data_IF_519173047002
#
_entry.id   IF_519173047002
#
_cell.length_a   1.000
_cell.length_b   1.000
_cell.length_c   1.000
_cell.angle_alpha   90.00
_cell.angle_beta   90.00
_cell.angle_gamma   90.00
#
_symmetry.space_group_name_H-M   'P 1'
#
loop_
_entity.id
_entity.type
_entity.pdbx_description
1 polymer ?
#
# COMPACT_ATOMS: atom_id res chain seq x y z
N UNK A 1 -37.72 29.43 7.70
CA UNK A 1 -38.06 30.41 8.87
C UNK A 1 -36.59 30.53 9.04
N UNK A 2 -35.90 32.07 8.73
CA UNK A 2 -34.80 32.90 9.34
C UNK A 2 -33.48 32.11 9.52
N UNK A 3 -32.92 32.81 8.26
CA UNK A 3 -31.52 33.74 8.76
C UNK A 3 -31.94 35.26 8.70
N UNK A 4 -31.13 35.86 9.37
CA UNK A 4 -29.85 35.99 10.21
C UNK A 4 -29.22 36.31 11.13
N UNK A 5 -27.96 36.65 11.37
CA UNK A 5 -27.21 38.04 11.40
C UNK A 5 -25.79 38.13 11.71
N UNK A 6 -25.08 38.40 11.04
CA UNK A 6 -23.80 38.85 11.59
C UNK A 6 -23.59 40.10 12.55
N UNK A 7 -22.55 40.17 13.66
CA UNK A 7 -22.14 41.15 14.16
C UNK A 7 -21.02 41.59 14.30
N UNK A 8 -20.57 42.48 13.93
CA UNK A 8 -19.30 43.63 13.60
C UNK A 8 -19.20 44.41 14.94
N UNK A 9 -18.08 44.84 14.99
CA UNK A 9 -17.27 45.75 15.69
C UNK A 9 -17.55 45.95 17.46
N UNK A 10 -16.59 46.72 18.25
CA UNK A 10 -15.61 47.77 18.16
C UNK A 10 -14.69 47.67 18.60
N UNK A 11 -13.32 47.76 18.15
CA UNK A 11 -11.80 48.55 19.16
C UNK A 11 -12.89 49.17 20.18
N UNK A 12 -12.20 49.32 21.55
CA UNK A 12 -12.25 49.93 22.21
C UNK A 12 -10.73 50.27 22.93
N UNK A 13 -10.16 51.45 22.68
CA UNK A 13 -9.12 51.91 23.48
C UNK A 13 -9.03 52.85 24.49
N UNK A 14 -8.58 52.09 26.05
CA UNK A 14 -9.06 52.78 26.71
C UNK A 14 -7.61 52.88 27.92
N UNK A 15 -7.03 53.95 28.26
CA UNK A 15 -6.13 54.10 28.75
C UNK A 15 -7.00 55.02 30.29
N UNK A 16 -6.27 54.55 31.48
CA UNK A 16 -6.49 55.15 32.78
C UNK A 16 -5.69 55.05 33.68
N UNK A 17 -4.97 56.19 33.05
CA UNK A 17 -3.97 56.40 34.87
C UNK A 17 -4.61 57.32 35.70
N UNK A 18 -4.93 56.70 37.38
CA UNK A 18 -4.24 58.28 37.91
C UNK A 18 -4.61 57.30 39.49
N UNK A 19 -3.25 57.30 40.58
CA UNK A 19 -2.85 57.70 41.67
C UNK A 19 -3.67 57.20 42.92
N UNK A 20 -2.88 56.64 44.04
CA UNK A 20 -2.07 57.37 44.52
C UNK A 20 -1.74 56.52 46.12
N UNK A 21 -0.35 57.10 46.34
CA UNK A 21 0.35 56.90 47.85
C UNK A 21 0.58 56.03 48.72
N UNK A 22 1.41 55.66 49.45
CA UNK A 22 2.67 56.40 50.24
C UNK A 22 3.71 55.29 50.55
N UNK A 23 4.99 55.50 50.52
CA UNK A 23 5.78 56.22 51.43
C UNK A 23 7.30 56.36 51.77
N UNK A 24 7.90 57.32 52.38
CA UNK A 24 9.55 57.78 51.94
C UNK A 24 10.08 57.22 53.29
N UNK A 25 11.71 56.98 52.43
CA UNK A 25 12.68 56.90 53.13
C UNK A 25 14.17 56.94 52.02
N UNK A 26 14.45 57.80 52.28
CA UNK A 26 15.60 58.58 51.84
C UNK A 26 16.98 58.30 52.20
N UNK A 27 17.77 57.42 51.80
CA UNK A 27 18.89 57.16 52.38
C UNK A 27 20.16 57.10 50.91
N UNK A 28 20.70 58.21 51.16
CA UNK A 28 21.38 58.64 49.86
C UNK A 28 23.29 57.92 50.26
N UNK A 29 23.81 56.50 49.83
CA UNK A 29 24.69 56.20 49.65
C UNK A 29 24.86 55.55 48.40
N UNK A 30 24.79 55.94 47.06
CA UNK A 30 25.19 54.67 46.15
C UNK A 30 26.16 53.91 45.75
N UNK A 31 25.96 52.60 45.83
CA UNK A 31 27.13 52.01 45.79
C UNK A 31 28.31 52.51 44.21
N UNK A 32 29.50 52.30 44.21
CA UNK A 32 29.96 52.28 42.49
C UNK A 32 29.81 51.22 41.81
N UNK A 33 29.49 51.96 40.46
CA UNK A 33 29.15 51.22 39.22
C UNK A 33 29.90 49.52 39.26
N UNK A 34 29.05 48.88 39.39
CA UNK A 34 29.85 47.68 39.01
C UNK A 34 29.07 47.15 37.77
N UNK A 35 30.27 47.47 37.09
CA UNK A 35 30.25 47.02 35.26
C UNK A 35 30.01 45.55 35.17
N UNK A 36 29.09 45.29 35.36
CA UNK A 36 29.14 43.48 35.36
C UNK A 36 28.54 43.54 34.37
N UNK A 37 29.05 43.19 33.01
CA UNK A 37 28.69 42.52 31.44
C UNK A 37 27.84 40.98 32.29
N UNK A 38 27.22 40.99 31.77
CA UNK A 38 26.32 39.34 32.58
C UNK A 38 27.33 38.75 31.81
N UNK A 39 27.97 37.22 32.24
CA UNK A 39 28.15 36.19 31.62
C UNK A 39 27.78 36.22 30.25
N UNK A 40 28.35 35.67 29.49
CA UNK A 40 27.53 35.16 28.31
C UNK A 40 26.55 33.49 28.39
N UNK A 41 25.22 34.52 28.24
CA UNK A 41 24.60 33.57 28.48
C UNK A 41 24.73 32.36 27.31
N UNK A 42 25.14 31.29 27.43
CA UNK A 42 25.03 30.08 26.37
C UNK A 42 23.40 30.29 25.81
N UNK A 43 23.02 30.36 25.13
CA UNK A 43 21.96 30.56 24.84
C UNK A 43 21.66 28.47 23.77
N UNK A 44 20.88 28.19 24.66
CA UNK A 44 21.15 26.71 24.22
C UNK A 44 20.13 26.87 23.25
N UNK A 45 20.20 26.71 22.01
CA UNK A 45 19.23 26.71 20.51
C UNK A 45 19.36 25.07 20.10
N UNK A 46 18.28 24.30 20.49
CA UNK A 46 17.46 23.02 20.72
C UNK A 46 17.05 23.54 19.09
N UNK A 47 17.52 22.34 18.26
CA UNK A 47 17.21 22.06 17.10
C UNK A 47 15.54 21.58 16.75
N UNK A 48 14.38 21.65 16.18
CA UNK A 48 13.41 22.34 15.52
C UNK A 48 13.10 20.72 15.10
N UNK A 49 11.69 20.66 15.07
CA UNK A 49 10.91 19.52 14.93
C UNK A 49 11.25 19.39 12.80
N UNK A 50 11.65 18.18 12.08
CA UNK A 50 11.68 17.72 11.28
C UNK A 50 10.47 16.75 11.12
N UNK A 51 9.55 17.27 9.88
CA UNK A 51 8.24 16.33 9.39
C UNK A 51 8.76 15.77 8.36
N UNK A 52 8.27 14.44 8.03
CA UNK A 52 8.81 13.33 7.35
C UNK A 52 7.51 13.59 6.25
N UNK A 53 8.55 13.30 4.91
CA UNK A 53 7.76 13.67 3.56
C UNK A 53 7.41 12.31 3.24
N UNK A 54 8.49 11.78 2.83
CA UNK A 54 8.21 10.01 2.59
C UNK A 54 9.07 9.04 3.40
N UNK A 55 8.53 7.17 3.26
CA UNK A 55 7.03 7.22 3.14
C UNK A 55 5.72 7.70 4.08
N UNK A 56 4.73 8.65 2.77
CA UNK A 56 3.65 8.55 3.11
C UNK A 56 2.80 7.84 5.04
N UNK A 57 2.60 8.34 5.74
CA UNK A 57 1.78 8.27 6.80
C UNK A 57 0.60 7.12 6.92
N UNK A 58 0.89 6.49 7.00
CA UNK A 58 -0.41 5.51 7.12
C UNK A 58 -0.84 4.28 6.20
N UNK A 59 -0.09 4.62 4.60
CA UNK A 59 -0.17 3.81 3.17
C UNK A 59 0.82 3.16 2.89
N UNK A 60 0.43 1.68 2.27
CA UNK A 60 1.13 1.28 1.61
C UNK A 60 2.44 2.08 0.39
N UNK A 61 3.52 1.87 0.42
CA UNK A 61 4.40 2.31 -0.16
C UNK A 61 4.53 2.15 -1.38
N UNK A 62 4.04 2.85 -2.28
CA UNK A 62 4.01 2.48 -3.79
C UNK A 62 5.44 2.56 -4.46
N UNK A 63 6.20 3.91 -3.65
CA UNK A 63 7.25 4.11 -4.38
C UNK A 63 8.15 3.40 -3.62
N UNK A 64 8.84 2.78 -4.27
CA UNK A 64 10.08 1.43 -4.11
C UNK A 64 10.83 0.96 -5.50
N UNK A 65 12.45 1.17 -5.06
CA UNK A 65 12.99 0.33 -6.52
C UNK A 65 13.58 -1.12 -5.96
N UNK A 66 13.16 -2.00 -6.94
CA UNK A 66 13.39 -3.47 -7.26
C UNK A 66 15.09 -3.66 -5.97
N UNK A 67 15.23 -4.62 -5.58
CA UNK A 67 16.37 -4.97 -5.61
C UNK A 67 17.39 -6.15 -6.14
N UNK A 68 17.90 -5.90 -7.15
CA UNK A 68 18.54 -6.84 -8.09
C UNK A 68 18.94 -8.07 -7.06
N UNK A 69 18.85 -9.54 -7.32
CA UNK A 69 18.79 -10.74 -7.00
C UNK A 69 18.15 -10.75 -5.72
N UNK A 70 17.52 -9.75 -5.05
CA UNK A 70 16.51 -10.63 -3.64
C UNK A 70 15.36 -9.68 -3.73
N UNK A 71 14.36 -10.79 -4.15
CA UNK A 71 12.79 -10.12 -4.41
C UNK A 71 12.22 -10.55 -2.88
N UNK A 72 12.73 -10.63 -1.63
CA UNK A 72 12.71 -10.83 -0.07
C UNK A 72 12.40 -9.39 0.14
N UNK A 73 13.14 -8.67 -0.61
CA UNK A 73 13.49 -6.89 -0.45
C UNK A 73 13.26 -5.93 -1.05
N UNK A 74 13.05 -4.62 -0.79
CA UNK A 74 12.70 -3.19 -1.93
C UNK A 74 13.21 -1.88 -0.64
N UNK A 75 14.51 -1.35 -2.01
CA UNK A 75 14.40 -0.14 -1.28
C UNK A 75 13.25 0.88 -1.55
N UNK A 76 13.13 1.41 -0.42
CA UNK A 76 12.20 3.05 0.16
C UNK A 76 13.04 4.09 0.38
N UNK A 77 12.73 4.73 -0.05
CA UNK A 77 12.89 5.94 -0.52
C UNK A 77 12.33 7.08 0.82
N UNK A 78 13.20 7.50 1.98
CA UNK A 78 13.04 8.45 2.78
C UNK A 78 13.10 9.55 2.87
N UNK A 79 12.36 10.62 2.83
CA UNK A 79 12.87 12.39 2.97
C UNK A 79 12.09 13.14 4.03
N UNK A 80 12.94 14.26 4.19
CA UNK A 80 12.38 15.02 5.34
C UNK A 80 12.63 16.28 5.02
N UNK A 81 11.56 17.39 5.78
CA UNK A 81 12.25 18.99 5.73
C UNK A 81 13.06 19.09 6.42
N UNK A 82 13.96 20.41 6.43
CA UNK A 82 14.75 20.72 7.20
C UNK A 82 14.23 21.26 8.10
N UNK A 83 14.75 21.36 9.26
CA UNK A 83 14.39 21.58 10.64
C UNK A 83 15.68 22.93 10.87
N UNK A 84 14.62 24.04 11.77
CA UNK A 84 15.73 25.04 11.97
C UNK A 84 16.75 24.55 12.78
N UNK A 85 17.99 24.88 12.38
CA UNK A 85 19.21 25.26 13.98
C UNK A 85 19.49 23.30 13.81
N UNK A 86 19.25 22.90 13.36
CA UNK A 86 19.21 21.35 12.87
C UNK A 86 20.95 21.10 11.94
N UNK A 87 21.85 20.47 12.15
CA UNK A 87 23.37 20.27 11.65
C UNK A 87 22.98 18.45 11.07
N UNK A 88 22.49 17.95 11.62
CA UNK A 88 22.14 16.53 11.15
C UNK A 88 20.88 16.09 11.54
N UNK A 89 20.58 15.07 10.97
CA UNK A 89 18.97 14.07 10.94
C UNK A 89 19.33 12.26 11.52
N UNK A 90 18.97 12.01 12.11
CA UNK A 90 18.87 10.54 12.84
C UNK A 90 17.38 10.20 12.17
N UNK A 91 17.59 8.83 11.36
CA UNK A 91 16.56 8.56 10.76
C UNK A 91 16.39 6.95 11.50
N UNK A 92 15.35 6.84 12.24
CA UNK A 92 15.51 5.34 13.19
C UNK A 92 14.15 4.93 12.23
N UNK A 93 14.26 3.37 11.81
CA UNK A 93 13.18 2.61 11.55
C UNK A 93 13.02 1.72 12.01
N UNK A 94 12.07 1.13 12.88
CA UNK A 94 11.28 0.23 13.68
C UNK A 94 10.15 -1.01 12.57
N UNK A 95 10.99 -2.48 12.97
CA UNK A 95 9.19 -3.30 12.56
C UNK A 95 9.20 -3.87 13.96
N UNK A 96 7.98 -3.40 13.76
CA UNK A 96 7.43 -3.49 15.48
C UNK A 96 7.86 -2.53 16.83
N UNK A 97 8.63 -3.63 17.38
CA UNK A 97 9.39 -3.03 18.50
C UNK A 97 10.77 -3.16 18.41
N UNK A 98 11.38 -4.05 17.14
CA UNK A 98 12.68 -3.53 16.85
C UNK A 98 13.45 -2.72 16.16
N UNK A 99 14.60 -1.77 16.39
CA UNK A 99 14.83 -0.81 15.40
C UNK A 99 16.03 -2.05 14.42
N UNK A 100 15.83 -1.62 13.40
CA UNK A 100 16.08 -2.36 12.33
C UNK A 100 16.92 -1.31 11.23
N UNK A 101 16.90 -0.11 11.63
CA UNK A 101 17.94 0.84 10.93
C UNK A 101 18.04 2.38 11.80
N UNK A 102 19.27 2.38 11.92
CA UNK A 102 19.37 3.91 12.61
C UNK A 102 20.96 4.12 11.92
N UNK A 103 20.70 5.35 11.42
CA UNK A 103 22.10 6.13 10.68
C UNK A 103 21.72 7.63 10.99
N UNK A 104 23.15 8.26 10.69
CA UNK A 104 22.66 9.94 10.85
C UNK A 104 23.35 10.57 9.71
N UNK A 105 22.64 11.44 8.93
CA UNK A 105 22.74 12.17 7.43
C UNK A 105 22.52 14.00 7.44
N UNK A 106 23.11 14.30 7.34
CA UNK A 106 23.83 16.18 6.91
C UNK A 106 22.39 16.17 5.46
N UNK A 107 22.00 15.10 4.64
CA UNK A 107 21.53 15.20 3.82
C UNK A 107 19.87 15.04 4.53
N UNK A 108 19.06 15.00 3.54
CA UNK A 108 17.06 15.17 4.11
C UNK A 108 16.66 14.30 3.34
N UNK A 109 17.37 12.97 2.76
CA UNK A 109 17.01 11.86 2.29
C UNK A 109 17.84 10.78 2.21
N UNK A 110 17.45 9.79 1.66
CA UNK A 110 18.29 8.60 1.42
C UNK A 110 16.90 7.20 1.26
N UNK A 111 17.80 6.11 0.37
CA UNK A 111 16.98 4.83 -0.15
C UNK A 111 17.36 3.84 1.34
N UNK A 112 16.88 3.10 2.03
CA UNK A 112 17.14 1.69 2.81
C UNK A 112 16.31 0.93 2.24
N UNK A 113 17.10 -0.31 2.17
CA UNK A 113 16.73 -1.80 1.98
C UNK A 113 16.01 -2.29 2.92
N UNK A 114 14.51 -2.46 2.42
CA UNK A 114 13.88 -3.35 3.54
C UNK A 114 13.06 -4.31 3.03
N UNK A 115 12.99 -5.78 4.07
CA UNK A 115 11.81 -6.85 3.66
C UNK A 115 10.61 -6.29 3.21
N UNK A 116 9.83 -7.14 2.91
CA UNK A 116 8.87 -6.89 1.79
C UNK A 116 7.71 -7.95 2.30
N UNK A 117 6.16 -6.93 2.53
CA UNK A 117 5.53 -7.29 2.89
C UNK A 117 4.87 -7.09 4.54
N UNK A 118 6.22 -6.68 5.20
CA UNK A 118 6.26 -5.61 6.48
C UNK A 118 5.72 -4.08 7.23
N UNK A 119 4.92 -3.91 7.83
CA UNK A 119 4.60 -2.77 8.17
C UNK A 119 6.15 -2.02 8.97
N UNK A 120 6.30 -0.97 8.79
CA UNK A 120 7.35 -0.24 9.53
C UNK A 120 6.91 0.88 10.34
N UNK A 121 7.26 1.14 11.38
CA UNK A 121 7.36 3.21 12.08
C UNK A 121 8.95 3.74 11.63
N UNK A 122 8.65 4.19 11.75
CA UNK A 122 9.86 5.13 11.41
C UNK A 122 9.93 7.22 11.55
N UNK A 123 10.97 7.89 12.19
CA UNK A 123 10.80 9.03 12.93
C UNK A 123 12.29 9.29 11.98
N UNK A 124 12.09 10.92 12.38
CA UNK A 124 13.67 12.02 12.22
C UNK A 124 13.95 12.45 12.90
N UNK A 125 14.97 12.65 13.89
CA UNK A 125 15.56 13.33 15.11
C UNK A 125 16.33 14.48 14.66
N UNK A 126 16.28 15.96 14.84
CA UNK A 126 16.90 16.55 14.26
C UNK A 126 18.21 16.73 15.66
N UNK A 127 19.12 17.53 15.42
CA UNK A 127 20.30 17.13 16.27
C UNK A 127 21.12 18.11 15.81
N UNK A 128 22.24 18.65 16.74
CA UNK A 128 22.82 19.93 16.70
C UNK A 128 23.72 19.87 17.87
N UNK A 129 25.15 20.68 18.12
CA UNK A 129 25.78 20.19 19.69
C UNK A 129 25.04 20.97 20.87
N UNK A 130 23.73 21.32 20.36
CA UNK A 130 23.00 22.09 21.87
C UNK A 130 21.94 21.07 22.30
N UNK A 131 21.69 19.56 21.62
CA UNK A 131 21.03 18.26 21.58
C UNK A 131 20.38 18.22 20.67
N UNK A 132 19.22 17.36 21.33
CA UNK A 132 18.21 16.69 19.69
C UNK A 132 16.85 17.09 19.91
N UNK A 133 15.97 17.05 19.04
CA UNK A 133 14.92 17.08 19.06
C UNK A 133 14.07 16.15 18.34
N UNK A 134 12.87 15.34 18.76
CA UNK A 134 12.12 13.93 18.04
C UNK A 134 10.82 14.85 16.58
N UNK A 135 11.39 14.06 15.98
CA UNK A 135 9.82 13.82 15.20
C UNK A 135 8.70 13.34 15.27
N UNK A 136 7.35 13.42 14.54
CA UNK A 136 6.51 12.48 14.99
C UNK A 136 7.00 11.17 14.46
N UNK A 137 6.31 10.15 14.97
CA UNK A 137 6.45 8.86 14.03
C UNK A 137 5.84 8.61 13.36
N UNK A 138 6.05 7.57 12.21
CA UNK A 138 5.70 7.58 10.39
C UNK A 138 5.04 6.15 10.34
N UNK A 139 4.30 5.38 10.04
CA UNK A 139 3.99 4.54 9.52
C UNK A 139 3.89 3.74 7.98
N UNK A 140 4.12 3.05 7.48
CA UNK A 140 4.30 2.50 6.48
C UNK A 140 4.34 0.93 6.12
N UNK A 141 3.83 0.47 5.27
CA UNK A 141 3.94 -1.02 5.00
C UNK A 141 4.56 -1.31 3.13
N UNK A 142 5.44 -2.27 3.01
CA UNK A 142 6.20 -2.64 1.69
C UNK A 142 5.14 -3.67 0.91
N UNK A 143 5.22 -3.27 -0.21
CA UNK A 143 4.29 -4.36 -1.14
C UNK A 143 5.32 -5.57 -0.89
N UNK A 144 4.08 -6.22 -0.62
CA UNK A 144 4.52 -8.01 -0.35
C UNK A 144 5.13 -8.70 -1.93
N UNK A 145 5.96 -9.73 -1.46
CA UNK A 145 6.41 -10.29 -3.20
C UNK A 145 5.05 -10.81 -3.92
N UNK A 146 5.66 -10.42 -5.53
CA UNK A 146 4.81 -10.79 -6.28
C UNK A 146 4.91 -12.48 -6.26
N UNK A 147 3.32 -12.89 -5.89
CA UNK A 147 3.08 -14.26 -6.71
C UNK A 147 2.67 -14.74 -7.77
N UNK A 148 3.76 -14.94 -8.69
CA UNK A 148 3.35 -15.06 -9.70
C UNK A 148 2.36 -16.53 -9.87
N UNK A 149 1.56 -16.46 -10.87
CA UNK A 149 0.27 -17.67 -11.24
C UNK A 149 0.73 -18.11 -12.42
N UNK A 150 0.79 -19.24 -12.99
CA UNK A 150 0.42 -19.85 -14.16
C UNK A 150 -1.16 -20.05 -14.67
N UNK A 151 -1.13 -19.81 -15.62
CA UNK A 151 -2.72 -19.69 -16.26
C UNK A 151 -2.49 -21.12 -16.69
N UNK A 152 -3.98 -21.91 -16.71
CA UNK A 152 -4.35 -23.30 -16.87
C UNK A 152 -4.01 -23.44 -18.30
N UNK A 153 -3.65 -24.84 -18.51
CA UNK A 153 -3.73 -25.68 -19.71
C UNK A 153 -5.05 -25.90 -20.27
N UNK A 154 -4.94 -25.29 -21.70
CA UNK A 154 -6.21 -25.66 -22.74
C UNK A 154 -6.43 -27.36 -22.25
N UNK A 155 -8.02 -27.30 -21.39
CA UNK A 155 -8.50 -28.58 -21.19
C UNK A 155 -8.30 -29.56 -22.37
N UNK A 156 -8.18 -30.88 -22.54
CA UNK A 156 -8.26 -32.00 -23.71
C UNK A 156 -9.54 -32.45 -23.54
N UNK A 157 -10.24 -31.83 -24.58
CA UNK A 157 -11.66 -32.88 -24.63
C UNK A 157 -11.81 -33.77 -25.31
N UNK A 158 -12.90 -35.01 -24.40
CA UNK A 158 -13.30 -36.22 -25.25
C UNK A 158 -14.16 -36.18 -25.71
N UNK A 159 -14.59 -36.70 -26.55
CA UNK A 159 -16.50 -36.61 -27.15
C UNK A 159 -16.70 -37.99 -27.30
N UNK A 160 -17.79 -38.92 -26.94
CA UNK A 160 -17.87 -40.28 -27.39
C UNK A 160 -19.29 -40.44 -27.74
N UNK A 161 -19.96 -40.78 -28.93
CA UNK A 161 -21.20 -41.34 -29.36
C UNK A 161 -22.05 -42.64 -28.90
N UNK A 162 -23.27 -42.67 -28.21
CA UNK A 162 -23.40 -43.67 -27.91
C UNK A 162 -24.69 -43.76 -28.80
N UNK A 163 -24.32 -45.22 -30.07
CA UNK A 163 -25.28 -45.24 -30.96
C UNK A 163 -26.68 -45.72 -30.55
N UNK A 164 -26.58 -46.13 -29.38
CA UNK A 164 -28.10 -47.07 -29.17
C UNK A 164 -28.35 -46.39 -27.99
N UNK A 165 -28.09 -45.63 -27.44
CA UNK A 165 -28.88 -44.30 -26.72
C UNK A 165 -29.47 -43.13 -27.35
N UNK A 166 -28.25 -42.92 -28.71
CA UNK A 166 -28.24 -41.44 -29.24
C UNK A 166 -28.04 -40.26 -28.33
N UNK A 167 -27.33 -40.67 -27.61
CA UNK A 167 -26.28 -39.56 -26.91
C UNK A 167 -24.77 -39.42 -26.95
N UNK A 168 -24.59 -38.24 -27.22
CA UNK A 168 -22.69 -37.78 -26.95
C UNK A 168 -22.57 -37.78 -24.98
N UNK A 169 -21.71 -38.11 -25.07
CA UNK A 169 -20.75 -38.07 -23.96
C UNK A 169 -19.38 -36.76 -24.06
N UNK A 170 -19.68 -36.17 -23.03
CA UNK A 170 -18.59 -35.22 -23.53
C UNK A 170 -17.55 -34.89 -21.97
N UNK A 171 -16.59 -35.02 -22.10
CA UNK A 171 -15.97 -34.65 -20.58
C UNK A 171 -14.62 -34.26 -20.92
N UNK A 172 -13.44 -33.81 -20.38
CA UNK A 172 -12.39 -33.04 -20.25
C UNK A 172 -11.33 -33.69 -19.22
N UNK A 173 -10.22 -33.08 -19.38
CA UNK A 173 -9.12 -33.40 -18.64
C UNK A 173 -8.36 -31.82 -18.45
N UNK A 174 -8.18 -30.72 -17.29
CA UNK A 174 -7.26 -29.66 -17.09
C UNK A 174 -6.28 -29.61 -16.04
N UNK A 175 -5.15 -29.28 -16.30
CA UNK A 175 -4.30 -28.97 -15.90
C UNK A 175 -3.91 -27.67 -15.34
N UNK A 176 -3.15 -27.53 -14.18
CA UNK A 176 -2.23 -26.27 -13.76
C UNK A 176 -0.92 -26.18 -13.46
N UNK A 177 0.05 -25.42 -13.97
CA UNK A 177 1.45 -25.64 -13.54
C UNK A 177 1.91 -25.74 -12.28
N UNK A 178 1.37 -24.64 -11.75
CA UNK A 178 1.28 -24.74 -10.27
C UNK A 178 0.16 -25.16 -9.46
N UNK A 179 -0.88 -25.73 -9.98
CA UNK A 179 -1.50 -27.20 -9.59
C UNK A 179 -3.12 -26.49 -8.51
N UNK A 180 -2.87 -25.28 -8.81
CA UNK A 180 -4.29 -24.73 -8.79
C UNK A 180 -6.00 -25.13 -8.74
N UNK A 181 -6.41 -25.08 -8.05
CA UNK A 181 -7.80 -25.51 -8.05
C UNK A 181 -9.13 -24.89 -9.68
N UNK A 182 -9.73 -25.79 -10.57
CA UNK A 182 -9.84 -25.27 -11.71
C UNK A 182 -11.69 -25.31 -11.61
N UNK A 183 -12.36 -24.39 -12.57
CA UNK A 183 -13.24 -24.36 -13.02
C UNK A 183 -14.11 -24.51 -14.15
N UNK A 184 -14.74 -24.71 -14.84
CA UNK A 184 -15.13 -25.34 -16.16
C UNK A 184 -16.09 -24.03 -16.79
N UNK A 185 -16.16 -23.44 -18.00
CA UNK A 185 -17.16 -23.27 -18.52
C UNK A 185 -17.28 -24.42 -19.95
N UNK A 186 -18.65 -25.05 -20.20
CA UNK A 186 -18.74 -25.97 -21.59
C UNK A 186 -19.53 -25.29 -21.92
N UNK A 187 -19.85 -25.26 -23.05
CA UNK A 187 -20.28 -24.92 -24.46
C UNK A 187 -20.30 -25.98 -25.75
N UNK A 188 -21.57 -25.79 -25.82
CA UNK A 188 -21.70 -26.88 -27.25
C UNK A 188 -22.27 -25.96 -28.04
N UNK A 189 -21.93 -26.11 -29.45
CA UNK A 189 -22.57 -25.66 -30.66
C UNK A 189 -23.44 -27.03 -31.66
N UNK A 190 -23.90 -27.03 -32.10
CA UNK A 190 -24.83 -27.64 -33.17
C UNK A 190 -25.04 -26.93 -34.47
N UNK A 191 -24.46 -27.22 -35.42
CA UNK A 191 -24.62 -26.53 -36.59
C UNK A 191 -24.16 -24.50 -36.40
N UNK A 192 -23.17 -24.34 -35.75
CA UNK A 192 -22.69 -23.72 -35.10
C UNK A 192 -24.05 -22.64 -34.67
N UNK A 193 -24.71 -22.81 -33.78
CA UNK A 193 -25.81 -22.56 -32.95
C UNK A 193 -25.57 -22.96 -31.72
N UNK A 194 -26.10 -22.26 -30.40
CA UNK A 194 -25.78 -22.35 -29.36
C UNK A 194 -26.79 -23.68 -28.95
N UNK A 195 -26.22 -24.95 -28.72
CA UNK A 195 -27.07 -25.94 -27.90
C UNK A 195 -27.07 -26.56 -26.48
N UNK A 196 -25.69 -26.12 -25.86
CA UNK A 196 -25.99 -26.11 -24.61
C UNK A 196 -25.00 -25.42 -23.64
N UNK A 197 -24.88 -25.28 -22.56
CA UNK A 197 -23.71 -24.40 -21.96
C UNK A 197 -23.88 -24.45 -20.08
N UNK A 198 -23.26 -24.71 -19.78
CA UNK A 198 -23.07 -24.68 -18.43
C UNK A 198 -21.82 -23.54 -17.86
N UNK A 199 -21.78 -23.47 -16.34
CA UNK A 199 -20.76 -22.43 -15.97
C UNK A 199 -19.94 -22.97 -14.68
N UNK A 200 -19.14 -22.55 -14.57
CA UNK A 200 -18.71 -22.77 -13.09
C UNK A 200 -18.68 -24.45 -12.61
N UNK A 201 -18.50 -25.69 -13.70
CA UNK A 201 -18.59 -26.54 -13.10
C UNK A 201 -17.16 -27.27 -12.57
N UNK A 202 -17.23 -27.45 -11.59
CA UNK A 202 -16.11 -28.64 -10.79
C UNK A 202 -15.62 -30.16 -11.00
N UNK A 203 -16.58 -30.50 -12.13
CA UNK A 203 -16.73 -32.18 -12.70
C UNK A 203 -16.15 -31.52 -14.22
N UNK A 204 -15.35 -32.77 -14.56
CA UNK A 204 -14.90 -32.59 -15.40
C UNK A 204 -15.91 -33.10 -17.05
N UNK A 205 -16.67 -33.37 -17.05
CA UNK A 205 -18.37 -33.74 -17.52
C UNK A 205 -18.99 -32.77 -17.45
N UNK A 206 -19.78 -33.16 -18.67
CA UNK A 206 -21.58 -32.70 -18.62
C UNK A 206 -22.41 -33.69 -18.63
N UNK A 207 -23.78 -33.60 -18.58
CA UNK A 207 -24.65 -34.51 -19.06
C UNK A 207 -24.56 -35.19 -20.68
N UNK A 208 -25.25 -36.26 -20.36
CA UNK A 208 -25.15 -36.83 -21.99
C UNK A 208 -26.11 -35.92 -22.64
N UNK A 209 -25.80 -35.58 -23.99
CA UNK A 209 -27.09 -34.81 -24.54
C UNK A 209 -27.07 -35.52 -26.05
N UNK A 210 -28.52 -34.94 -26.38
CA UNK A 210 -28.76 -36.17 -27.77
C UNK A 210 -27.97 -35.16 -28.84
N UNK A 211 -27.78 -36.41 -30.16
CA UNK A 211 -27.34 -36.02 -31.39
C UNK A 211 -28.23 -36.44 -32.13
N UNK A 212 -27.96 -35.88 -33.20
CA UNK A 212 -28.30 -35.73 -34.39
C UNK A 212 -27.15 -36.65 -35.61
N UNK A 213 -27.53 -37.84 -36.09
CA UNK A 213 -26.79 -38.46 -37.36
C UNK A 213 -25.96 -37.17 -38.23
N UNK A 214 -24.85 -37.29 -38.17
CA UNK A 214 -24.32 -36.54 -39.17
C UNK A 214 -24.17 -34.97 -39.11
N UNK A 215 -24.54 -34.61 -37.68
CA UNK A 215 -24.62 -33.02 -37.61
C UNK A 215 -23.06 -32.55 -37.08
N UNK A 216 -22.76 -31.29 -37.38
CA UNK A 216 -22.19 -30.75 -37.21
C UNK A 216 -21.86 -30.36 -35.62
N UNK A 217 -20.85 -30.94 -34.46
CA UNK A 217 -20.77 -29.97 -33.16
C UNK A 217 -19.37 -29.60 -33.51
N UNK A 218 -19.16 -28.37 -32.36
CA UNK A 218 -18.28 -27.72 -31.70
C UNK A 218 -18.29 -27.94 -29.59
N UNK A 219 -17.53 -28.02 -29.32
CA UNK A 219 -17.45 -28.06 -27.80
C UNK A 219 -15.99 -27.48 -27.44
N UNK A 220 -16.16 -26.14 -26.87
CA UNK A 220 -15.60 -25.57 -26.46
C UNK A 220 -15.46 -25.37 -24.90
N UNK A 221 -14.27 -25.55 -24.15
CA UNK A 221 -14.72 -25.51 -22.79
C UNK A 221 -13.52 -24.36 -21.92
N UNK A 222 -13.50 -23.40 -21.10
CA UNK A 222 -13.11 -22.46 -20.57
C UNK A 222 -12.39 -22.87 -19.17
N UNK A 223 -11.11 -22.88 -19.03
CA UNK A 223 -10.97 -23.64 -17.64
C UNK A 223 -10.49 -21.92 -17.10
N UNK A 224 -10.44 -22.23 -15.55
CA UNK A 224 -10.28 -20.52 -15.04
C UNK A 224 -9.74 -21.28 -13.42
N UNK A 225 -8.66 -20.67 -13.07
CA UNK A 225 -8.18 -21.06 -12.05
C UNK A 225 -8.75 -19.98 -10.77
N UNK A 226 -8.75 -19.96 -9.71
CA UNK A 226 -8.71 -19.18 -8.51
C UNK A 226 -8.28 -17.60 -8.11
N UNK A 227 -7.64 -17.05 -9.07
CA UNK A 227 -6.66 -16.28 -9.52
C UNK A 227 -7.23 -15.42 -10.50
N UNK A 228 -7.65 -16.14 -11.65
CA UNK A 228 -8.69 -15.35 -12.72
C UNK A 228 -8.01 -15.56 -13.77
N UNK A 229 -7.02 -15.91 -14.08
CA UNK A 229 -6.23 -16.65 -15.04
C UNK A 229 -7.38 -17.77 -15.94
N UNK A 230 -7.33 -17.88 -16.88
CA UNK A 230 -8.20 -19.11 -17.86
C UNK A 230 -7.44 -19.53 -19.51
N UNK A 231 -7.73 -20.50 -19.60
CA UNK A 231 -7.54 -21.08 -21.25
C UNK A 231 -8.58 -21.49 -21.82
N UNK A 232 -8.84 -21.57 -23.16
CA UNK A 232 -9.69 -22.26 -23.66
C UNK A 232 -9.56 -23.42 -24.79
N UNK A 233 -10.29 -24.47 -24.52
CA UNK A 233 -10.10 -25.04 -25.57
C UNK A 233 -11.33 -25.26 -26.87
N UNK A 234 -11.49 -25.72 -27.97
CA UNK A 234 -12.21 -26.28 -28.77
C UNK A 234 -12.20 -27.26 -29.74
N UNK A 235 -12.66 -28.09 -29.86
CA UNK A 235 -12.86 -29.07 -30.44
C UNK A 235 -14.37 -29.23 -31.50
N UNK A 236 -13.92 -29.70 -32.55
CA UNK A 236 -15.03 -29.70 -33.89
C UNK A 236 -15.25 -31.30 -34.37
N UNK A 237 -16.51 -31.93 -34.84
CA UNK A 237 -16.57 -32.85 -34.89
C UNK A 237 -17.59 -33.43 -35.44
N UNK A 238 -18.01 -34.75 -36.71
CA UNK A 238 -19.21 -34.87 -37.36
C UNK A 238 -19.79 -36.10 -36.45
N UNK A 239 -21.05 -35.83 -35.81
CA UNK A 239 -21.78 -37.50 -35.25
C UNK A 239 -21.73 -38.49 -36.52
N UNK A 240 -21.37 -39.95 -36.42
CA UNK A 240 -21.18 -40.58 -37.08
C UNK A 240 -22.91 -41.51 -37.42
N UNK A 241 -23.20 -42.33 -38.24
CA UNK A 241 -24.02 -42.67 -38.39
C UNK A 241 -24.46 -43.95 -37.17
#
# INVERSE_FOLDING_TARGET
MKNPERYKIPIILQLFCLLLSCSSGDDNTAPPPTNQNPPPVNQTNLPGKAVGELPENGEPCSDYEEVTGDDTKVSVAFSWSAAQFADNYILVINEGSNEVFRNTFVSRGIRVVLDRGKTFTWRVISANEDGQTNGDTYSFTTPGTPVGNFAPYAAEITVAFNQASSEMVISWIGNDEDGDELTYDARVFEESELFYESFDLIETTIPPLAFVPFATYAVEVVSRDTFGNFSVSRVSFISSE
#
